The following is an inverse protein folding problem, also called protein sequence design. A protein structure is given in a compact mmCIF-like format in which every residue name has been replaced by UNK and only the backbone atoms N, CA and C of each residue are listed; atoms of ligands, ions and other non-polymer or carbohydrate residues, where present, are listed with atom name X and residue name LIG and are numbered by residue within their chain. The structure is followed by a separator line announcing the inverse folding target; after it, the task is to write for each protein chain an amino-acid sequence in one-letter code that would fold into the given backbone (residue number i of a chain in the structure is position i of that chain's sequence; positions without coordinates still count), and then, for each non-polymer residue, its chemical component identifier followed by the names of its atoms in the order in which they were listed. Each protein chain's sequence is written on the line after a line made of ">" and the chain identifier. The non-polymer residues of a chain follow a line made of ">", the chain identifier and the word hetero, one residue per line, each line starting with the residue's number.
data_IF_565161737582
#
_entry.id   IF_565161737582
#
_cell.length_a   1.000
_cell.length_b   1.000
_cell.length_c   1.000
_cell.angle_alpha   90.00
_cell.angle_beta   90.00
_cell.angle_gamma   90.00
#
_symmetry.space_group_name_H-M   'P 1'
#
loop_
_entity.id
_entity.type
_entity.pdbx_description
1 polymer ?
#
# COMPACT_ATOMS: atom_id res chain seq x y z
N UNK A 1 40.62 0.32 -27.94
CA UNK A 1 39.52 -1.06 -27.32
C UNK A 1 39.59 -0.22 -25.58
N UNK A 2 38.75 -0.33 -24.88
CA UNK A 2 38.24 0.07 -23.48
C UNK A 2 38.95 -1.10 -22.89
N UNK A 3 39.72 -0.68 -21.28
CA UNK A 3 40.41 -0.97 -20.28
C UNK A 3 39.21 -1.47 -19.89
N UNK A 4 38.52 -2.95 -19.48
CA UNK A 4 37.68 -3.43 -18.47
C UNK A 4 37.94 -3.38 -17.11
N UNK A 5 39.44 -3.15 -16.76
CA UNK A 5 40.18 -3.17 -15.32
C UNK A 5 40.93 -2.33 -14.76
N UNK A 6 41.12 -1.19 -15.69
CA UNK A 6 41.86 0.15 -15.16
C UNK A 6 41.21 1.32 -16.11
N UNK A 7 42.01 2.91 -15.05
CA UNK A 7 42.07 3.68 -16.66
C UNK A 7 41.78 4.03 -17.84
N UNK A 8 41.08 4.47 -18.54
CA UNK A 8 40.31 4.81 -19.67
C UNK A 8 41.34 5.94 -19.87
N UNK A 9 41.96 6.05 -21.35
CA UNK A 9 41.34 7.47 -21.67
C UNK A 9 40.64 8.72 -21.99
N UNK A 10 40.40 10.08 -21.65
CA UNK A 10 38.87 10.52 -21.54
C UNK A 10 38.40 10.23 -22.62
N UNK A 11 38.78 10.43 -24.01
CA UNK A 11 38.23 10.13 -24.95
C UNK A 11 37.07 9.00 -25.43
N UNK A 12 37.67 7.89 -24.67
CA UNK A 12 37.28 6.34 -24.66
C UNK A 12 36.11 6.28 -23.97
N UNK A 13 36.14 7.46 -22.54
CA UNK A 13 35.33 7.12 -21.99
C UNK A 13 34.36 7.96 -22.38
N UNK A 14 34.08 9.15 -22.84
CA UNK A 14 33.43 9.86 -23.50
C UNK A 14 32.56 9.45 -24.66
N UNK A 15 33.47 8.69 -25.51
CA UNK A 15 32.78 7.79 -26.46
C UNK A 15 31.83 6.54 -25.89
N UNK A 16 31.71 6.55 -24.52
CA UNK A 16 31.23 5.20 -24.35
C UNK A 16 30.32 6.28 -23.22
N UNK A 17 30.05 6.82 -22.61
CA UNK A 17 29.35 7.91 -22.28
C UNK A 17 28.25 7.82 -22.94
N UNK A 18 26.68 7.06 -22.81
CA UNK A 18 25.64 7.80 -23.00
C UNK A 18 24.83 8.50 -21.41
N UNK A 19 23.67 9.12 -22.39
CA UNK A 19 22.75 9.90 -21.52
C UNK A 19 21.49 8.86 -21.52
N UNK A 20 20.92 8.25 -20.46
CA UNK A 20 19.65 7.17 -20.76
C UNK A 20 18.37 8.32 -19.88
N UNK A 21 17.55 8.91 -20.72
CA UNK A 21 16.65 9.26 -19.83
C UNK A 21 15.51 8.47 -19.55
N UNK A 22 14.75 8.45 -18.71
CA UNK A 22 13.51 7.99 -18.30
C UNK A 22 12.44 9.16 -18.73
N UNK A 23 11.41 8.73 -19.42
CA UNK A 23 10.06 9.61 -19.35
C UNK A 23 8.98 9.07 -18.29
N UNK A 24 8.65 9.98 -17.35
CA UNK A 24 7.64 9.74 -16.73
C UNK A 24 5.94 10.72 -16.66
N UNK A 25 4.93 10.32 -17.41
CA UNK A 25 4.05 10.52 -16.78
C UNK A 25 2.87 10.03 -15.87
N UNK A 26 2.49 10.96 -14.73
CA UNK A 26 1.07 10.32 -14.46
C UNK A 26 0.21 11.13 -14.51
N UNK A 27 -1.23 11.17 -15.30
CA UNK A 27 -2.36 11.79 -15.31
C UNK A 27 -3.59 11.36 -14.39
N UNK A 28 -4.18 12.20 -13.96
CA UNK A 28 -5.21 12.08 -12.74
C UNK A 28 -6.11 13.40 -13.00
N UNK A 29 -7.39 12.78 -13.44
CA UNK A 29 -8.42 13.57 -13.64
C UNK A 29 -10.04 12.99 -12.93
N UNK A 30 -10.12 13.87 -11.96
CA UNK A 30 -11.67 13.82 -11.26
C UNK A 30 -12.31 14.74 -10.99
N UNK A 31 -13.68 14.21 -10.94
CA UNK A 31 -15.10 15.50 -10.66
C UNK A 31 -15.46 14.53 -9.30
N UNK A 32 -15.81 15.24 -8.43
CA UNK A 32 -16.06 14.83 -7.23
C UNK A 32 -17.56 15.54 -6.96
N UNK A 33 -18.93 15.04 -6.07
CA UNK A 33 -19.90 15.98 -5.21
C UNK A 33 -20.07 15.72 -4.10
N UNK A 34 -20.52 16.66 -3.06
CA UNK A 34 -21.21 16.24 -1.63
C UNK A 34 -22.10 17.08 -1.66
N UNK A 35 -22.84 16.37 -1.00
CA UNK A 35 -24.08 17.51 -0.15
C UNK A 35 -24.41 16.50 1.25
N UNK A 36 -24.76 17.61 2.37
CA UNK A 36 -24.61 17.48 3.83
C UNK A 36 -25.79 18.19 4.08
N UNK A 37 -26.51 17.81 5.02
CA UNK A 37 -27.36 18.69 5.82
C UNK A 37 -28.13 17.87 6.95
N UNK A 38 -28.84 18.71 7.73
CA UNK A 38 -30.01 17.67 8.66
C UNK A 38 -31.04 17.26 7.86
N UNK A 39 -31.64 16.13 7.87
CA UNK A 39 -32.54 15.29 7.73
C UNK A 39 -34.35 15.64 8.38
N UNK A 40 -33.93 15.80 9.64
CA UNK A 40 -34.93 16.14 10.66
C UNK A 40 -34.36 16.03 11.74
N UNK A 41 -35.03 16.83 12.72
CA UNK A 41 -34.98 16.72 14.41
C UNK A 41 -35.54 15.67 15.00
N UNK A 42 -34.68 15.10 15.41
CA UNK A 42 -34.95 13.97 17.24
C UNK A 42 -35.02 15.04 18.17
N UNK A 43 -34.86 14.23 19.67
CA UNK A 43 -35.40 14.79 20.97
C UNK A 43 -34.20 15.24 21.36
N UNK A 44 -32.78 14.64 21.08
CA UNK A 44 -31.25 14.88 21.22
C UNK A 44 -30.88 15.93 20.23
N UNK A 45 -31.33 16.32 19.53
CA UNK A 45 -30.12 17.12 18.29
C UNK A 45 -31.02 16.72 16.66
N UNK A 46 -30.54 17.33 15.72
CA UNK A 46 -30.67 16.75 13.93
C UNK A 46 -29.88 15.45 13.82
N UNK A 47 -30.76 14.51 13.08
CA UNK A 47 -30.24 13.69 12.55
C UNK A 47 -29.63 14.14 11.02
N UNK A 48 -27.98 14.01 10.46
CA UNK A 48 -27.69 14.61 9.92
C UNK A 48 -26.77 13.56 8.43
N UNK A 49 -27.26 13.88 7.49
CA UNK A 49 -26.60 13.18 6.32
C UNK A 49 -25.69 14.06 5.55
N UNK A 50 -24.79 13.06 5.45
CA UNK A 50 -23.94 13.55 4.26
C UNK A 50 -23.69 12.29 2.90
N UNK A 51 -23.62 12.54 1.95
CA UNK A 51 -24.03 12.02 0.68
C UNK A 51 -22.91 12.61 -0.42
N UNK A 52 -22.00 11.73 -0.90
CA UNK A 52 -21.55 12.17 -2.12
C UNK A 52 -20.98 10.96 -2.67
N UNK A 53 -20.21 11.37 -4.08
CA UNK A 53 -19.47 10.24 -5.05
C UNK A 53 -18.66 11.08 -5.61
N UNK A 54 -17.31 10.21 -6.44
CA UNK A 54 -16.00 10.29 -7.13
C UNK A 54 -16.41 9.32 -8.46
N UNK A 55 -15.94 10.23 -9.65
CA UNK A 55 -15.17 9.62 -10.76
C UNK A 55 -13.91 9.92 -10.98
N UNK A 56 -12.93 9.09 -11.09
CA UNK A 56 -11.62 9.53 -11.22
C UNK A 56 -11.01 8.55 -12.32
N UNK A 57 -9.80 8.98 -13.12
CA UNK A 57 -9.51 8.16 -14.09
C UNK A 57 -7.82 8.68 -13.55
N UNK A 58 -7.03 7.71 -13.84
CA UNK A 58 -5.46 7.59 -12.96
C UNK A 58 -5.13 6.93 -14.49
N UNK A 59 -3.85 7.41 -14.99
CA UNK A 59 -2.75 7.14 -16.32
C UNK A 59 -1.65 7.28 -15.85
N UNK A 60 -0.42 6.07 -15.76
CA UNK A 60 1.02 5.96 -15.71
C UNK A 60 1.74 5.31 -16.86
N UNK A 61 2.59 6.52 -16.84
CA UNK A 61 3.71 5.79 -18.14
C UNK A 61 5.20 5.76 -17.78
N UNK A 62 5.68 4.89 -17.41
CA UNK A 62 7.20 5.25 -17.35
C UNK A 62 7.55 4.69 -18.66
N UNK A 63 8.55 5.09 -19.69
CA UNK A 63 9.34 4.72 -20.22
C UNK A 63 10.92 4.99 -20.62
N UNK A 64 11.50 3.74 -20.66
CA UNK A 64 12.89 3.92 -20.69
C UNK A 64 13.13 4.00 -22.20
N UNK A 65 14.73 4.38 -22.22
CA UNK A 65 15.22 4.48 -24.11
C UNK A 65 15.03 3.60 -24.45
N UNK A 66 15.30 2.93 -25.67
CA UNK A 66 15.05 1.54 -26.42
C UNK A 66 16.79 0.81 -26.08
N UNK A 67 17.62 1.20 -25.86
CA UNK A 67 19.31 1.14 -25.46
C UNK A 67 19.24 0.63 -24.16
N UNK A 68 18.07 0.68 -22.96
CA UNK A 68 17.54 0.19 -21.77
C UNK A 68 17.33 -1.04 -21.37
N UNK A 69 15.89 -0.79 -23.19
CA UNK A 69 14.99 -2.61 -23.22
C UNK A 69 15.82 -3.30 -23.99
N UNK A 70 16.26 -2.85 -25.01
CA UNK A 70 17.58 -3.86 -25.23
C UNK A 70 19.00 -3.84 -24.93
N UNK A 71 18.95 -4.12 -23.59
CA UNK A 71 19.78 -4.48 -22.86
C UNK A 71 21.08 -3.87 -23.33
N UNK A 72 21.58 -2.72 -23.77
CA UNK A 72 22.91 -2.66 -24.68
C UNK A 72 23.26 -1.51 -23.51
N UNK A 73 22.75 -1.20 -22.02
CA UNK A 73 23.79 -0.73 -21.53
C UNK A 73 24.48 -1.26 -20.00
N UNK A 74 26.30 -1.18 -20.64
CA UNK A 74 26.86 -2.16 -19.62
C UNK A 74 26.82 -1.94 -18.54
N UNK A 75 26.21 -2.67 -17.30
CA UNK A 75 26.20 -2.55 -16.17
C UNK A 75 24.92 -2.42 -15.88
N UNK A 76 23.97 -2.19 -16.87
CA UNK A 76 22.54 -1.95 -17.06
C UNK A 76 21.75 -3.11 -16.49
N UNK A 77 20.80 -3.50 -16.08
CA UNK A 77 19.64 -4.65 -16.38
C UNK A 77 18.72 -3.92 -17.38
N UNK A 78 17.96 -5.16 -17.72
CA UNK A 78 17.36 -4.83 -19.06
C UNK A 78 16.15 -3.55 -18.30
N UNK A 79 16.03 -2.46 -19.00
CA UNK A 79 14.80 -2.15 -18.53
C UNK A 79 13.05 -2.49 -18.73
N UNK A 80 12.71 -1.79 -18.10
CA UNK A 80 11.07 -2.81 -17.54
C UNK A 80 10.33 -0.61 -17.83
N UNK A 81 9.76 -0.73 -18.86
CA UNK A 81 8.54 0.03 -19.23
C UNK A 81 7.15 -0.14 -17.88
N UNK A 82 6.87 0.82 -18.25
CA UNK A 82 4.85 0.84 -17.24
C UNK A 82 4.25 1.85 -18.02
N UNK A 83 2.91 1.05 -18.63
CA UNK A 83 1.62 1.74 -18.66
C UNK A 83 1.01 1.10 -18.16
N UNK A 84 0.14 1.95 -16.91
CA UNK A 84 -1.23 0.96 -16.69
C UNK A 84 -2.40 2.55 -16.66
N UNK A 85 -3.51 2.05 -17.04
CA UNK A 85 -4.45 3.07 -16.74
C UNK A 85 -5.72 2.59 -15.77
N UNK A 86 -6.64 3.42 -15.06
CA UNK A 86 -7.67 2.92 -14.51
C UNK A 86 -8.87 3.95 -13.95
N UNK A 87 -9.76 3.69 -14.06
CA UNK A 87 -11.36 4.11 -13.68
C UNK A 87 -11.47 3.46 -12.15
N UNK A 88 -11.96 5.04 -11.45
CA UNK A 88 -12.70 4.44 -10.24
C UNK A 88 -13.89 4.97 -10.17
N UNK A 89 -15.10 4.53 -9.85
CA UNK A 89 -16.69 5.40 -9.27
C UNK A 89 -16.69 5.36 -7.63
N UNK A 90 -17.06 6.08 -7.03
CA UNK A 90 -17.28 5.71 -5.62
C UNK A 90 -18.24 6.39 -5.09
N UNK A 91 -19.11 5.88 -4.05
CA UNK A 91 -20.10 6.42 -3.51
C UNK A 91 -20.41 6.39 -2.16
N UNK A 92 -20.65 7.63 -1.41
CA UNK A 92 -20.13 7.21 0.32
C UNK A 92 -21.24 7.76 0.76
N UNK A 93 -22.23 7.47 1.74
CA UNK A 93 -22.86 8.14 2.90
C UNK A 93 -22.51 8.34 4.55
N UNK A 94 -22.73 8.69 4.93
CA UNK A 94 -22.38 9.16 6.60
C UNK A 94 -23.47 9.89 7.10
N UNK A 95 -23.82 9.05 8.38
CA UNK A 95 -24.79 9.63 9.36
C UNK A 95 -24.52 10.10 10.66
N UNK A 96 -24.81 11.29 11.10
CA UNK A 96 -24.59 11.26 12.68
C UNK A 96 -26.03 11.70 13.40
N UNK A 97 -26.22 10.71 13.92
CA UNK A 97 -27.81 10.90 15.10
C UNK A 97 -26.88 10.74 16.39
N UNK A 98 -27.76 11.93 16.73
CA UNK A 98 -27.76 12.48 18.11
C UNK A 98 -28.94 11.53 18.89
N UNK A 99 -28.72 10.19 19.28
CA UNK A 99 -29.44 9.06 20.34
C UNK A 99 -29.64 9.85 21.36
N UNK A 100 -28.61 10.20 22.29
CA UNK A 100 -29.24 10.96 23.69
C UNK A 100 -28.45 12.16 23.79
N UNK A 101 -28.83 13.25 24.33
CA UNK A 101 -28.05 14.20 25.07
C UNK A 101 -26.80 14.05 24.78
N UNK A 102 -26.38 12.82 25.93
CA UNK A 102 -25.12 12.50 26.41
C UNK A 102 -24.73 11.42 25.12
N UNK A 103 -25.00 10.88 23.82
CA UNK A 103 -24.74 10.12 22.96
C UNK A 103 -24.97 10.10 21.97
N UNK A 104 -23.95 10.43 20.91
CA UNK A 104 -23.76 10.38 19.45
C UNK A 104 -23.52 9.60 18.45
N UNK A 105 -23.76 9.17 18.03
CA UNK A 105 -23.21 7.53 16.90
C UNK A 105 -22.99 8.71 15.08
N UNK A 106 -22.09 7.71 15.03
CA UNK A 106 -21.65 7.78 13.98
C UNK A 106 -21.55 6.60 13.10
N UNK A 107 -22.08 6.61 11.69
CA UNK A 107 -22.10 5.63 10.77
C UNK A 107 -21.74 5.86 9.12
N UNK A 108 -21.26 5.20 8.73
CA UNK A 108 -20.48 5.47 7.31
C UNK A 108 -20.23 4.71 6.74
N UNK A 109 -20.38 4.33 5.06
CA UNK A 109 -20.13 3.64 4.28
C UNK A 109 -19.51 3.92 2.71
N UNK A 110 -18.59 3.58 2.33
CA UNK A 110 -18.14 3.99 1.06
C UNK A 110 -17.85 2.73 0.05
N UNK A 111 -18.54 2.74 -1.04
CA UNK A 111 -18.36 1.64 -1.85
C UNK A 111 -17.75 2.32 -3.06
N UNK A 112 -16.79 1.25 -3.34
CA UNK A 112 -15.82 2.00 -4.44
C UNK A 112 -15.68 0.91 -5.94
N UNK A 113 -16.23 1.07 -6.91
CA UNK A 113 -15.67 0.45 -8.33
C UNK A 113 -14.50 0.74 -8.60
N UNK A 114 -13.19 -0.18 -9.18
CA UNK A 114 -12.20 0.01 -9.53
C UNK A 114 -12.32 -0.87 -11.09
N UNK A 115 -11.86 -0.28 -12.27
CA UNK A 115 -11.91 -0.99 -13.31
C UNK A 115 -10.44 -2.80 -13.34
N UNK A 116 -9.73 -2.21 -12.37
CA UNK A 116 -8.68 -3.18 -11.81
C UNK A 116 -8.37 -4.34 -11.44
N UNK A 117 -8.92 -4.12 -10.03
CA UNK A 117 -9.09 -5.13 -9.24
C UNK A 117 -10.94 -5.64 -8.42
N UNK A 118 -11.75 -4.46 -8.94
CA UNK A 118 -12.68 -4.57 -9.04
C UNK A 118 -13.63 -3.88 -7.72
N UNK A 119 -14.18 -4.59 -6.79
CA UNK A 119 -15.00 -3.73 -6.13
C UNK A 119 -14.88 -4.10 -4.46
N UNK A 120 -14.92 -2.70 -3.94
CA UNK A 120 -14.30 -2.88 -2.28
C UNK A 120 -15.76 -1.89 -1.56
N UNK A 121 -16.33 -2.32 -0.08
CA UNK A 121 -17.02 -1.83 0.72
C UNK A 121 -16.24 -1.69 2.16
N UNK A 122 -16.60 0.04 2.42
CA UNK A 122 -15.37 -0.05 3.75
C UNK A 122 -16.53 0.81 4.43
N UNK A 123 -16.90 -0.11 5.44
CA UNK A 123 -17.92 0.48 6.72
C UNK A 123 -16.89 1.44 8.30
N UNK A 124 -17.77 2.13 8.74
CA UNK A 124 -17.35 2.88 10.19
C UNK A 124 -18.66 3.18 10.94
N UNK A 125 -18.09 2.81 12.00
CA UNK A 125 -18.99 3.34 13.08
C UNK A 125 -18.27 3.91 13.92
N UNK A 126 -19.00 4.99 14.56
CA UNK A 126 -18.55 5.67 15.76
C UNK A 126 -19.21 6.49 16.86
N UNK A 127 -18.89 6.47 18.46
CA UNK A 127 -19.56 6.56 19.24
C UNK A 127 -18.99 7.92 20.06
N UNK A 128 -19.39 8.44 20.43
CA UNK A 128 -18.92 9.56 21.63
C UNK A 128 -19.87 9.72 22.75
N UNK A 129 -19.62 9.56 23.84
CA UNK A 129 -20.75 9.58 25.20
C UNK A 129 -19.68 10.09 26.01
N UNK A 130 -20.78 11.54 26.42
CA UNK A 130 -20.35 12.45 26.86
C UNK A 130 -21.28 12.30 28.27
N UNK A 131 -21.54 11.75 29.31
CA UNK A 131 -22.36 11.36 30.36
C UNK A 131 -21.93 12.83 31.86
N UNK A 132 -21.23 13.21 31.84
CA UNK A 132 -20.84 14.35 32.58
C UNK A 132 -20.22 15.56 31.67
N UNK A 133 -20.24 17.19 31.92
CA UNK A 133 -19.38 17.89 31.35
C UNK A 133 -17.54 17.98 31.70
N UNK A 134 -17.38 16.92 32.55
CA UNK A 134 -15.81 16.55 32.82
C UNK A 134 -15.49 15.63 31.76
N UNK A 135 -16.30 14.55 31.37
CA UNK A 135 -15.93 13.65 31.47
C UNK A 135 -16.19 12.81 29.47
N UNK A 136 -15.58 12.75 27.89
CA UNK A 136 -15.91 12.03 27.14
C UNK A 136 -15.39 11.17 27.27
N UNK A 137 -15.94 10.04 26.61
CA UNK A 137 -15.91 8.91 25.82
C UNK A 137 -15.78 8.80 24.76
N UNK A 138 -14.66 8.13 23.80
CA UNK A 138 -15.27 8.27 22.25
C UNK A 138 -14.55 6.62 22.08
N UNK A 139 -15.47 6.20 20.82
CA UNK A 139 -14.80 4.46 19.88
C UNK A 139 -15.16 4.98 18.81
N UNK A 140 -14.40 3.95 18.02
CA UNK A 140 -14.87 3.83 16.84
C UNK A 140 -14.16 2.39 16.27
N UNK A 141 -14.82 2.03 15.17
CA UNK A 141 -14.20 0.91 14.32
C UNK A 141 -14.93 1.36 13.11
N UNK A 142 -13.76 1.55 11.81
CA UNK A 142 -13.78 1.31 10.60
C UNK A 142 -12.44 0.65 9.76
N UNK A 143 -12.89 0.29 8.67
CA UNK A 143 -12.22 -0.62 7.72
C UNK A 143 -11.61 0.66 6.55
N UNK A 144 -10.58 0.24 6.21
CA UNK A 144 -10.13 0.96 5.05
C UNK A 144 -9.46 0.01 4.30
N UNK A 145 -9.20 0.82 2.80
CA UNK A 145 -7.92 -0.26 1.96
C UNK A 145 -7.03 0.97 1.29
N UNK A 146 -5.95 0.47 0.68
CA UNK A 146 -4.83 0.72 -0.31
C UNK A 146 -4.99 0.22 -1.77
N UNK A 147 -5.41 1.00 -2.88
CA UNK A 147 -5.65 0.09 -3.74
C UNK A 147 -4.32 0.02 -4.36
N UNK A 148 -3.56 -1.20 -5.15
CA UNK A 148 -2.39 -1.09 -5.75
C UNK A 148 -1.59 -0.43 -6.31
N UNK A 149 -0.66 0.23 -6.61
CA UNK A 149 0.06 1.01 -7.31
C UNK A 149 0.07 0.57 -8.57
N UNK A 150 -0.37 1.85 -10.01
CA UNK A 150 -0.05 1.28 -11.17
C UNK A 150 0.92 0.63 -11.45
N UNK A 151 1.91 0.85 -11.11
CA UNK A 151 3.10 0.33 -11.11
C UNK A 151 3.78 -1.13 -10.79
N UNK A 152 3.16 -1.19 -9.72
CA UNK A 152 3.05 -2.52 -8.88
C UNK A 152 2.08 -3.81 -9.71
N UNK A 153 0.97 -3.33 -10.12
CA UNK A 153 0.36 -3.95 -11.32
C UNK A 153 0.90 -4.32 -12.69
N UNK A 154 1.02 -2.85 -13.50
CA UNK A 154 1.42 -3.06 -14.80
C UNK A 154 2.95 -2.60 -15.24
N UNK A 155 4.01 -2.83 -14.67
CA UNK A 155 5.60 -2.64 -15.45
C UNK A 155 5.75 -3.93 -15.58
N UNK A 156 6.36 -4.05 -17.12
CA UNK A 156 6.58 -4.94 -17.93
C UNK A 156 7.74 -5.66 -16.98
N UNK A 157 7.69 -7.48 -17.46
CA UNK A 157 8.93 -7.90 -16.87
C UNK A 157 9.95 -7.80 -17.30
N UNK A 158 11.12 -7.55 -16.56
CA UNK A 158 12.36 -7.63 -16.56
C UNK A 158 13.69 -8.22 -15.93
N UNK A 159 14.34 -8.80 -16.52
CA UNK A 159 15.46 -9.07 -16.27
C UNK A 159 16.63 -9.22 -15.20
N UNK A 160 17.05 -9.72 -14.32
CA UNK A 160 18.00 -9.24 -13.37
C UNK A 160 18.93 -10.54 -12.96
N UNK A 161 20.14 -10.41 -12.37
CA UNK A 161 21.01 -11.49 -11.88
C UNK A 161 21.06 -10.91 -10.22
N UNK A 162 21.07 -11.94 -9.48
CA UNK A 162 21.27 -11.94 -7.83
C UNK A 162 22.50 -10.94 -7.81
N UNK A 163 22.92 -10.34 -6.88
CA UNK A 163 24.31 -9.72 -6.18
C UNK A 163 25.30 -10.79 -5.97
N UNK A 164 24.47 -11.63 -4.96
CA UNK A 164 25.65 -12.96 -4.35
C UNK A 164 25.05 -13.86 -5.30
N UNK A 165 26.19 -14.98 -5.16
CA UNK A 165 25.86 -16.30 -5.76
C UNK A 165 24.93 -16.93 -4.58
N UNK A 166 23.85 -17.71 -5.19
CA UNK A 166 22.61 -18.29 -4.22
C UNK A 166 23.06 -19.95 -4.10
N UNK A 167 22.84 -20.93 -3.14
CA UNK A 167 22.75 -22.28 -3.37
C UNK A 167 21.30 -22.21 -3.71
N UNK A 168 21.01 -23.82 -4.45
CA UNK A 168 20.27 -24.09 -4.77
C UNK A 168 19.19 -25.47 -3.17
N UNK A 169 18.42 -24.83 -2.45
CA UNK A 169 18.67 -25.76 -1.48
C UNK A 169 17.99 -27.05 -1.62
N UNK A 170 17.19 -27.30 -2.66
CA UNK A 170 16.67 -29.07 -3.50
C UNK A 170 18.06 -29.50 -4.13
N UNK A 171 19.36 -28.79 -4.38
CA UNK A 171 20.42 -29.16 -5.30
C UNK A 171 21.83 -28.63 -4.58
N UNK A 172 21.92 -29.51 -3.02
CA UNK A 172 22.84 -28.98 -2.05
C UNK A 172 24.25 -29.34 -2.52
N UNK A 173 24.37 -30.37 -3.53
CA UNK A 173 25.57 -30.66 -4.27
C UNK A 173 26.10 -29.61 -5.46
N UNK A 174 24.92 -29.13 -6.24
CA UNK A 174 25.08 -28.15 -7.03
C UNK A 174 25.99 -26.50 -6.51
N UNK A 175 26.78 -26.26 -7.25
CA UNK A 175 27.30 -25.11 -7.02
C UNK A 175 26.87 -23.81 -6.57
N UNK A 176 27.29 -22.46 -6.41
CA UNK A 176 26.51 -21.56 -5.95
C UNK A 176 26.64 -20.58 -6.91
N UNK A 177 25.93 -19.81 -7.66
CA UNK A 177 25.20 -19.66 -8.49
C UNK A 177 24.48 -18.17 -8.77
N UNK A 178 24.79 -17.09 -9.50
CA UNK A 178 24.06 -16.15 -9.71
C UNK A 178 22.85 -16.46 -10.71
N UNK A 179 21.55 -16.13 -9.44
CA UNK A 179 20.31 -16.58 -10.04
C UNK A 179 19.63 -15.30 -11.02
N UNK A 180 18.99 -15.86 -11.91
CA UNK A 180 18.62 -14.83 -12.97
C UNK A 180 17.09 -14.73 -12.22
N UNK A 181 16.45 -13.65 -12.07
CA UNK A 181 15.71 -12.51 -11.76
C UNK A 181 14.60 -12.39 -12.57
N UNK A 182 13.28 -12.61 -12.48
CA UNK A 182 12.38 -12.06 -13.59
C UNK A 182 11.47 -10.94 -12.69
N UNK A 183 11.58 -9.73 -12.63
CA UNK A 183 11.32 -8.80 -11.72
C UNK A 183 10.17 -8.18 -12.74
N UNK A 184 8.97 -7.00 -12.13
CA UNK A 184 8.09 -6.89 -12.97
C UNK A 184 6.13 -6.71 -12.07
N UNK A 185 5.56 -6.04 -12.56
CA UNK A 185 4.62 -5.62 -12.03
C UNK A 185 3.48 -7.42 -11.90
N UNK A 186 2.64 -7.34 -11.23
CA UNK A 186 1.27 -8.44 -11.14
C UNK A 186 0.18 -7.93 -11.22
N UNK A 187 -0.62 -8.32 -12.27
CA UNK A 187 -2.16 -7.48 -12.41
C UNK A 187 -2.85 -8.17 -10.96
N UNK A 188 -2.50 -9.38 -10.96
CA UNK A 188 -3.04 -10.43 -9.58
C UNK A 188 -3.00 -9.94 -8.25
N UNK A 189 -2.55 -8.57 -7.89
CA UNK A 189 -2.41 -7.88 -6.96
C UNK A 189 -4.15 -7.59 -6.36
N UNK A 190 -4.60 -7.74 -5.19
CA UNK A 190 -5.53 -7.13 -4.41
C UNK A 190 -5.20 -6.23 -3.63
N UNK A 191 -6.36 -5.38 -3.02
CA UNK A 191 -6.25 -4.43 -2.04
C UNK A 191 -5.11 -4.30 -0.80
N UNK A 192 -4.68 -3.40 -0.48
CA UNK A 192 -4.23 -4.09 1.29
C UNK A 192 -5.63 -3.62 2.28
N UNK A 193 -5.85 -4.04 2.98
CA UNK A 193 -7.06 -3.68 4.08
C UNK A 193 -6.28 -3.35 5.27
N UNK A 194 -6.79 -2.21 5.91
CA UNK A 194 -6.81 -2.19 7.32
C UNK A 194 -8.26 -1.96 8.14
N UNK A 195 -8.30 -2.81 9.63
CA UNK A 195 -8.82 -2.75 10.29
C UNK A 195 -8.66 -1.78 11.57
N UNK A 196 -9.54 -0.77 11.65
CA UNK A 196 -8.80 0.13 13.17
C UNK A 196 -9.92 0.06 13.82
N UNK A 197 -9.21 0.01 15.30
CA UNK A 197 -9.77 0.52 15.93
C UNK A 197 -9.34 1.95 17.26
N UNK A 198 -10.50 3.01 17.36
CA UNK A 198 -10.03 3.43 18.35
C UNK A 198 -10.84 3.78 19.16
N UNK A 199 -10.32 4.03 20.60
CA UNK A 199 -10.76 4.45 21.89
C UNK A 199 -10.31 5.70 23.04
N UNK A 200 -10.80 6.46 23.30
CA UNK A 200 -10.23 7.74 23.94
C UNK A 200 -10.89 8.07 25.23
N UNK A 201 -10.62 8.60 26.65
CA UNK A 201 -11.32 9.13 27.19
C UNK A 201 -10.82 10.38 27.46
N UNK A 202 -11.54 11.68 27.08
CA UNK A 202 -10.91 12.99 28.27
C UNK A 202 -11.68 13.24 29.12
N UNK A 203 -10.40 13.76 30.58
CA UNK A 203 -11.31 14.13 31.35
C UNK A 203 -10.76 16.02 31.36
N UNK A 204 -11.80 16.37 31.92
CA UNK A 204 -11.91 18.15 32.35
C UNK A 204 -12.26 18.51 33.53
N UNK A 205 -11.13 18.32 34.37
CA UNK A 205 -11.56 18.09 36.41
C UNK A 205 -12.53 19.33 36.85
N UNK A 206 -12.31 20.93 35.60
CA UNK A 206 -13.02 21.75 35.98
C UNK A 206 -13.81 22.43 35.27
N UNK A 207 -14.35 21.22 34.08
CA UNK A 207 -15.11 22.09 33.61
C UNK A 207 -16.88 22.70 33.89
N UNK A 208 -17.10 22.27 35.03
CA UNK A 208 -17.99 23.42 35.63
C UNK A 208 -17.97 24.60 36.58
N UNK A 209 -16.47 24.50 36.75
CA UNK A 209 -15.90 25.80 37.79
C UNK A 209 -16.16 26.97 36.95
N UNK A 210 -17.26 27.68 36.61
CA UNK A 210 -17.00 28.92 36.38
C UNK A 210 -15.72 29.85 36.51
N UNK A 211 -15.24 30.87 35.71
CA UNK A 211 -14.57 31.73 36.43
C UNK A 211 -12.82 31.18 36.62
N UNK A 212 -12.62 29.59 36.96
CA UNK A 212 -11.25 29.21 37.15
C UNK A 212 -10.52 29.24 35.86
N UNK A 213 -9.37 29.54 36.16
CA UNK A 213 -8.39 29.57 35.19
C UNK A 213 -7.89 28.15 34.86
N UNK A 214 -8.06 27.26 35.63
CA UNK A 214 -8.26 25.76 35.10
C UNK A 214 -9.45 25.46 34.51
N UNK A 215 -10.39 25.92 33.95
CA UNK A 215 -11.05 25.26 33.14
C UNK A 215 -11.29 24.70 31.98
N UNK A 216 -10.06 24.98 31.30
CA UNK A 216 -9.85 24.51 30.10
C UNK A 216 -8.83 23.34 30.02
N UNK A 217 -8.43 23.08 31.82
CA UNK A 217 -7.63 21.94 31.91
C UNK A 217 -7.87 20.61 31.29
N UNK A 218 -6.89 19.97 30.56
CA UNK A 218 -7.66 18.68 30.12
C UNK A 218 -6.46 17.68 30.48
N UNK A 219 -7.23 16.13 30.15
CA UNK A 219 -5.96 14.98 30.09
C UNK A 219 -7.09 14.08 28.98
N UNK A 220 -6.21 13.64 28.25
CA UNK A 220 -6.70 12.69 27.16
C UNK A 220 -5.87 11.64 26.91
N UNK A 221 -6.29 10.48 27.35
CA UNK A 221 -5.83 9.42 27.09
C UNK A 221 -6.33 8.37 25.66
N UNK A 222 -5.86 7.77 24.43
CA UNK A 222 -6.40 7.55 23.51
C UNK A 222 -5.50 6.09 23.23
N UNK A 223 -6.01 4.84 23.16
CA UNK A 223 -5.59 3.64 22.28
C UNK A 223 -5.90 3.68 20.57
N UNK A 224 -5.01 3.30 20.02
CA UNK A 224 -5.37 2.67 18.46
C UNK A 224 -4.60 1.42 18.70
N UNK A 225 -5.58 0.76 17.54
CA UNK A 225 -4.87 -0.40 16.76
C UNK A 225 -5.46 -0.28 15.39
N UNK A 226 -4.19 -0.80 14.37
CA UNK A 226 -4.70 -1.25 12.89
C UNK A 226 -4.11 -2.64 12.51
N UNK A 227 -4.86 -3.04 12.03
CA UNK A 227 -4.57 -4.89 11.90
C UNK A 227 -4.69 -4.50 9.94
N UNK A 228 -3.44 -4.50 9.44
CA UNK A 228 -3.31 -4.85 8.15
C UNK A 228 -3.17 -6.12 7.64
N UNK A 229 -4.23 -6.47 6.53
CA UNK A 229 -4.05 -7.62 5.93
C UNK A 229 -3.30 -7.52 3.92
N UNK A 230 -3.24 -8.44 3.59
CA UNK A 230 -2.84 -8.24 2.20
C UNK A 230 -1.85 -7.33 1.81
N UNK A 231 -1.03 -6.97 2.58
CA UNK A 231 0.57 -5.62 2.39
C UNK A 231 1.09 -6.42 1.29
N UNK A 232 1.53 -5.38 0.23
CA UNK A 232 2.37 -5.92 -1.03
C UNK A 232 3.58 -5.79 -0.65
N UNK A 233 4.35 -6.52 -1.01
CA UNK A 233 5.92 -6.92 -0.69
C UNK A 233 6.83 -7.62 -1.81
N UNK A 234 7.62 -7.24 -2.25
CA UNK A 234 8.60 -7.89 -2.89
C UNK A 234 9.41 -8.65 -2.46
N UNK A 235 9.57 -10.32 -2.47
CA UNK A 235 10.48 -10.98 -1.52
C UNK A 235 11.75 -10.69 -2.62
N UNK A 236 13.02 -11.53 -1.85
CA UNK A 236 14.10 -11.57 -2.52
C UNK A 236 14.11 -12.78 -3.11
N UNK A 237 15.28 -13.24 -4.26
CA UNK A 237 15.41 -14.26 -4.25
C UNK A 237 16.15 -15.34 -3.74
N UNK A 238 16.66 -14.77 -2.48
CA UNK A 238 17.21 -15.41 -1.03
C UNK A 238 16.18 -16.02 -0.72
N UNK A 239 14.92 -14.80 -0.35
CA UNK A 239 13.60 -15.59 0.83
C UNK A 239 13.18 -16.44 -0.04
N UNK A 240 13.00 -16.25 -1.45
CA UNK A 240 12.36 -17.26 -2.12
C UNK A 240 12.67 -18.77 -1.87
N UNK A 241 13.67 -18.78 -1.98
CA UNK A 241 14.67 -20.19 -2.37
C UNK A 241 15.05 -20.90 -0.51
N UNK A 242 14.81 -19.47 0.24
CA UNK A 242 14.99 -20.06 1.83
C UNK A 242 13.42 -21.08 2.25
N UNK A 243 12.54 -20.20 1.36
CA UNK A 243 10.85 -20.43 2.14
C UNK A 243 10.32 -21.69 1.05
N UNK A 244 9.71 -22.83 1.63
CA UNK A 244 9.04 -23.79 0.30
C UNK A 244 8.13 -23.46 0.28
N UNK A 245 7.06 -22.64 1.15
CA UNK A 245 5.62 -21.64 0.45
C UNK A 245 5.73 -20.57 -0.24
N UNK A 246 7.03 -20.71 -0.82
CA UNK A 246 7.30 -20.06 -2.10
C UNK A 246 8.43 -20.57 -3.64
N UNK A 247 8.11 -21.87 -3.43
CA UNK A 247 8.50 -22.49 -4.40
C UNK A 247 7.56 -22.61 -5.95
N UNK A 248 6.48 -21.92 -5.98
CA UNK A 248 5.67 -21.44 -7.10
C UNK A 248 6.15 -20.51 -7.75
N UNK A 249 7.02 -19.80 -7.18
CA UNK A 249 8.04 -18.49 -7.43
C UNK A 249 9.40 -18.87 -7.85
N UNK A 250 9.57 -19.97 -8.17
CA UNK A 250 11.02 -21.08 -8.44
C UNK A 250 10.65 -21.62 -9.90
N UNK A 251 11.63 -20.90 -10.96
CA UNK A 251 11.30 -21.72 -12.20
C UNK A 251 12.07 -22.36 -12.20
N UNK A 252 12.49 -23.58 -12.34
CA UNK A 252 13.13 -25.08 -12.92
C UNK A 252 12.99 -25.30 -14.17
N UNK A 253 14.29 -25.55 -14.84
CA UNK A 253 14.41 -26.26 -15.97
C UNK A 253 14.05 -27.96 -15.98
N UNK A 254 13.57 -28.42 -16.77
CA UNK A 254 13.45 -29.53 -16.92
C UNK A 254 14.67 -30.81 -16.61
N UNK A 255 14.59 -31.70 -15.69
CA UNK A 255 15.43 -32.67 -15.35
C UNK A 255 16.13 -33.96 -16.31
N UNK A 256 17.34 -33.64 -16.06
CA UNK A 256 17.88 -34.21 -16.91
C UNK A 256 18.02 -35.30 -16.43
N UNK A 257 18.31 -36.94 -17.34
CA UNK A 257 18.17 -37.76 -17.42
C UNK A 257 19.25 -38.82 -15.46
N UNK A 258 18.61 -39.39 -14.85
CA UNK A 258 18.75 -39.65 -13.22
C UNK A 258 19.28 -38.19 -12.59
N UNK A 259 18.06 -37.57 -12.79
CA UNK A 259 18.11 -36.34 -11.63
C UNK A 259 16.39 -36.45 -11.55
N UNK A 260 16.17 -36.31 -10.06
CA UNK A 260 14.73 -35.73 -9.65
C UNK A 260 14.32 -34.50 -10.49
N UNK A 261 15.15 -33.63 -9.52
CA UNK A 261 14.62 -31.92 -9.98
C UNK A 261 15.62 -31.12 -10.61
N UNK A 262 14.64 -30.22 -11.70
CA UNK A 262 16.14 -29.75 -12.55
C UNK A 262 16.35 -28.85 -11.79
N UNK A 263 18.01 -27.91 -12.81
CA UNK A 263 18.59 -26.86 -12.33
C UNK A 263 17.34 -25.68 -12.12
N UNK A 264 17.55 -24.32 -11.25
CA UNK A 264 17.36 -23.31 -11.42
C UNK A 264 17.64 -22.43 -12.62
N UNK A 265 16.20 -22.35 -13.57
CA UNK A 265 16.32 -21.59 -14.48
C UNK A 265 16.35 -19.91 -14.27
N UNK A 266 15.48 -19.45 -13.08
CA UNK A 266 14.76 -18.03 -12.74
C UNK A 266 14.22 -17.86 -11.92
N UNK A 267 13.65 -16.96 -10.86
CA UNK A 267 13.43 -16.69 -9.48
C UNK A 267 12.08 -15.73 -9.74
N UNK A 268 10.56 -15.92 -9.54
CA UNK A 268 10.19 -14.54 -9.83
C UNK A 268 9.89 -13.78 -8.53
N UNK A 269 10.40 -12.46 -9.50
CA UNK A 269 10.66 -11.68 -7.63
C UNK A 269 9.55 -10.18 -8.16
N UNK A 270 8.01 -10.76 -8.74
CA UNK A 270 7.17 -9.75 -8.93
C UNK A 270 6.87 -9.49 -7.38
N UNK A 271 5.53 -8.29 -7.65
CA UNK A 271 5.32 -8.05 -6.19
C UNK A 271 3.67 -8.82 -5.79
N UNK A 272 3.56 -9.41 -4.47
CA UNK A 272 2.81 -10.09 -4.01
C UNK A 272 2.32 -9.41 -2.79
N UNK A 273 0.83 -9.92 -2.32
CA UNK A 273 -0.03 -9.67 -1.35
C UNK A 273 0.68 -10.86 -0.16
N UNK A 274 1.68 -10.33 0.59
CA UNK A 274 2.43 -11.23 0.96
C UNK A 274 2.35 -11.23 2.63
N UNK A 275 1.99 -10.56 3.28
CA UNK A 275 1.93 -10.39 4.85
C UNK A 275 1.10 -9.69 5.63
N UNK A 276 0.62 -9.62 6.55
CA UNK A 276 0.17 -8.81 7.78
C UNK A 276 0.66 -7.80 8.47
N UNK A 277 0.48 -7.08 8.95
CA UNK A 277 1.24 -6.13 9.80
C UNK A 277 0.29 -5.77 11.14
N UNK A 278 0.66 -5.32 12.01
CA UNK A 278 -0.21 -4.86 13.05
C UNK A 278 0.59 -4.07 14.32
N UNK A 279 -0.58 -2.72 14.09
CA UNK A 279 0.43 -1.62 15.23
C UNK A 279 -0.69 -1.02 16.50
N UNK A 280 -0.20 -1.25 17.32
CA UNK A 280 -0.88 -0.54 18.46
C UNK A 280 -0.04 0.40 19.47
N UNK A 281 -0.98 1.54 20.01
CA UNK A 281 -0.18 1.99 20.68
C UNK A 281 -1.38 3.45 21.72
N UNK A 282 -0.60 4.14 22.14
CA UNK A 282 -1.48 4.92 23.49
C UNK A 282 -0.79 6.36 23.08
N UNK A 283 -1.81 7.02 23.33
CA UNK A 283 -1.14 8.77 22.97
C UNK A 283 -1.84 9.70 24.12
N UNK A 284 -1.19 10.42 25.10
CA UNK A 284 -1.66 11.02 26.10
C UNK A 284 -1.29 12.43 26.25
N UNK A 285 -2.21 13.22 26.14
CA UNK A 285 -1.87 14.32 26.23
C UNK A 285 -2.49 15.04 27.25
N UNK A 286 -1.96 16.30 27.54
CA UNK A 286 -2.57 17.52 28.42
C UNK A 286 -2.60 19.18 28.50
N UNK A 287 -3.61 19.54 28.72
CA UNK A 287 -3.73 21.07 28.33
C UNK A 287 -4.06 21.59 28.84
#
# INVERSE_FOLDING_TARGET
>A
YANPFGPNHPDIVNYLRITNPNYDDFDVRSGDFSVSGPLFSLPAGNLSLAVGGEVRTEKMRNIGTQLNRDSQIVGGSAGSDTYGDRRLYSIYAELDIPVHKMLELQVAGRFESYSDFGETMKPKIAAVFRPMPEVLLRGSYGQSFLAPNLAFLYTTVSTSFTANTLADPLRPQDPRVQIRQFGGGNPGLQPEETDVWYGGLVLQPFARKKGSIFRELSFGLDYFRFKQENLINRLTAAQILANPAFANLVVRNAPTPGEMIGTISGVLTTWQNLSTGEYEGYDMNAR
#
